data_IF_025823557884
#
_entry.id   IF_025823557884
#
_cell.length_a   1.000
_cell.length_b   1.000
_cell.length_c   1.000
_cell.angle_alpha   90.00
_cell.angle_beta   90.00
_cell.angle_gamma   90.00
#
_symmetry.space_group_name_H-M   'P 1'
#
loop_
_entity.id
_entity.type
_entity.pdbx_description
1 polymer ?
#
# COMPACT_ATOMS: atom_id res chain seq x y z
N UNK A 1 7.23 -4.47 11.91
CA UNK A 1 6.63 -4.31 9.94
C UNK A 1 7.88 -2.93 9.65
N UNK A 2 8.55 -3.63 8.67
CA UNK A 2 8.92 -2.45 7.64
C UNK A 2 7.54 -1.56 6.80
N UNK A 3 7.66 -0.40 6.08
CA UNK A 3 6.79 0.04 5.13
C UNK A 3 7.73 0.60 4.50
N UNK A 4 8.45 0.58 3.37
CA UNK A 4 9.02 0.96 1.95
C UNK A 4 7.74 1.67 1.44
N UNK A 5 8.17 3.04 1.28
CA UNK A 5 7.30 3.71 -0.42
C UNK A 5 8.81 3.98 -1.14
N UNK A 6 8.16 4.66 -2.27
CA UNK A 6 9.08 5.08 -3.39
C UNK A 6 10.22 6.07 -2.65
N UNK A 7 9.92 7.30 -1.84
CA UNK A 7 10.62 7.68 -0.99
C UNK A 7 10.97 7.64 0.12
N UNK A 8 10.43 6.75 1.15
CA UNK A 8 10.96 6.61 2.21
C UNK A 8 10.57 5.61 2.91
N UNK A 9 10.96 5.23 4.20
CA UNK A 9 11.07 3.99 4.71
C UNK A 9 10.91 3.96 6.29
N UNK A 10 9.70 3.81 6.92
CA UNK A 10 9.46 4.15 8.03
C UNK A 10 9.12 2.28 8.67
N UNK A 11 9.55 2.51 9.93
CA UNK A 11 9.67 1.19 10.56
C UNK A 11 8.43 1.06 11.83
N UNK A 12 7.51 0.08 12.29
CA UNK A 12 6.85 -0.85 13.01
C UNK A 12 5.35 -0.20 13.11
N UNK A 13 4.47 0.15 14.23
CA UNK A 13 3.11 0.46 13.66
C UNK A 13 2.96 2.26 13.70
N UNK A 14 4.36 2.49 14.29
CA UNK A 14 3.82 4.02 14.74
C UNK A 14 4.11 4.63 13.01
N UNK A 15 5.68 4.08 12.44
CA UNK A 15 5.97 4.27 11.34
C UNK A 15 4.68 4.21 9.99
N UNK A 16 3.78 2.95 10.21
CA UNK A 16 2.89 2.61 9.44
C UNK A 16 1.77 3.79 9.46
N UNK A 17 1.34 4.17 10.48
CA UNK A 17 0.01 5.10 11.12
C UNK A 17 0.44 6.59 10.34
N UNK A 18 1.96 6.70 10.57
CA UNK A 18 2.25 8.04 10.01
C UNK A 18 2.39 8.00 8.05
N UNK A 19 2.82 7.23 8.04
CA UNK A 19 2.25 6.79 6.51
C UNK A 19 0.99 6.60 6.01
N UNK A 20 -0.11 6.08 6.74
CA UNK A 20 -1.34 6.17 6.73
C UNK A 20 -2.24 7.54 6.59
N UNK A 21 -1.54 8.57 7.56
CA UNK A 21 -1.63 9.77 7.59
C UNK A 21 -1.25 10.83 7.07
N UNK A 22 -0.14 10.64 6.61
CA UNK A 22 0.49 11.59 5.51
C UNK A 22 -0.15 11.20 4.56
N UNK A 23 -0.59 10.29 3.52
CA UNK A 23 -1.58 9.96 2.38
C UNK A 23 -2.71 10.23 2.41
N UNK A 24 -3.49 10.09 3.33
CA UNK A 24 -4.78 10.96 3.92
C UNK A 24 -5.09 12.35 3.95
N UNK A 25 -3.72 12.92 4.19
CA UNK A 25 -3.62 14.29 4.40
C UNK A 25 -3.51 15.22 3.17
N UNK A 26 -2.41 14.26 2.09
CA UNK A 26 -2.30 14.55 0.45
C UNK A 26 -3.44 14.50 -0.08
N UNK A 27 -4.37 13.60 -0.01
CA UNK A 27 -5.36 13.02 -0.88
C UNK A 27 -6.65 13.10 -0.29
N UNK A 28 -7.43 13.94 0.18
CA UNK A 28 -8.57 13.98 1.54
C UNK A 28 -9.69 13.28 0.37
N UNK A 29 -10.47 12.71 0.75
CA UNK A 29 -11.82 11.86 0.68
C UNK A 29 -11.51 10.58 -0.42
N UNK A 30 -10.52 10.33 -0.25
CA UNK A 30 -10.05 8.77 -1.09
C UNK A 30 -9.77 8.01 -0.25
N UNK A 31 -10.27 6.93 -1.65
CA UNK A 31 -9.73 5.30 -0.74
C UNK A 31 -9.20 4.36 -1.28
N UNK A 32 -7.96 3.55 -0.80
CA UNK A 32 -7.61 2.27 -2.04
C UNK A 32 -8.83 1.25 -1.62
N UNK A 33 -8.62 1.24 -2.69
CA UNK A 33 -9.23 -0.58 -3.43
C UNK A 33 -8.77 -1.33 -3.88
N UNK A 34 -8.83 -2.25 -4.15
CA UNK A 34 -7.66 -3.39 -4.41
C UNK A 34 -8.79 -3.55 -5.96
N UNK A 35 -7.67 -3.69 -6.72
CA UNK A 35 -7.94 -3.49 -8.28
C UNK A 35 -7.74 -5.07 -9.15
N UNK A 36 -7.23 -5.76 -8.04
CA UNK A 36 -6.95 -7.07 -8.78
C UNK A 36 -6.28 -8.35 -7.85
N UNK A 37 -6.14 -9.44 -8.19
CA UNK A 37 -6.25 -10.85 -7.64
C UNK A 37 -5.46 -10.66 -6.32
N UNK A 38 -5.26 -11.02 -5.22
CA UNK A 38 -4.78 -11.59 -4.58
C UNK A 38 -3.30 -12.94 -5.26
N UNK A 39 -2.32 -12.28 -5.19
CA UNK A 39 -1.06 -13.48 -5.95
C UNK A 39 0.02 -13.95 -4.69
N UNK A 40 0.18 -14.90 -4.01
CA UNK A 40 0.97 -15.27 -2.95
C UNK A 40 2.56 -16.40 -3.92
N UNK A 41 3.81 -16.36 -3.05
CA UNK A 41 4.37 -17.19 -3.53
C UNK A 41 5.39 -17.47 -2.21
N UNK A 42 5.26 -17.84 -1.70
CA UNK A 42 5.88 -18.67 0.12
C UNK A 42 5.29 -17.59 1.29
N UNK A 43 6.26 -16.81 1.55
CA UNK A 43 6.07 -15.60 2.38
C UNK A 43 6.04 -14.59 1.49
N UNK A 44 6.08 -14.08 0.14
CA UNK A 44 5.04 -13.40 -0.67
C UNK A 44 3.92 -13.41 -1.03
N UNK A 45 2.97 -11.76 -0.49
CA UNK A 45 2.17 -11.55 -0.95
C UNK A 45 2.14 -10.38 -1.77
N UNK A 46 1.38 -10.34 -3.17
CA UNK A 46 1.06 -9.01 -3.75
C UNK A 46 -0.42 -9.00 -4.03
N UNK A 47 -1.00 -7.67 -4.60
CA UNK A 47 -2.01 -7.46 -4.98
C UNK A 47 -1.61 -6.00 -5.73
N UNK A 48 -2.41 -6.01 -6.75
CA UNK A 48 -2.95 -4.57 -7.55
C UNK A 48 -3.65 -3.46 -6.88
N UNK A 49 -3.82 -2.39 -6.63
CA UNK A 49 -4.62 -1.23 -5.94
C UNK A 49 -5.16 0.09 -7.29
N UNK A 50 -6.15 0.71 -6.50
CA UNK A 50 -6.56 2.18 -6.97
C UNK A 50 -6.44 3.02 -5.61
N UNK A 51 -6.33 4.26 -5.88
CA UNK A 51 -6.95 5.07 -4.55
C UNK A 51 -7.91 6.35 -5.22
N UNK A 52 -8.81 6.68 -5.36
CA UNK A 52 -9.72 7.60 -5.72
C UNK A 52 -10.91 7.77 -4.82
N UNK A 53 -11.68 8.81 -4.88
CA UNK A 53 -12.90 8.94 -4.80
C UNK A 53 -14.45 7.91 -5.06
N UNK A 54 -15.28 7.81 -4.14
CA UNK A 54 -15.70 6.66 -5.22
C UNK A 54 -16.84 7.36 -6.12
N UNK A 55 -16.96 6.52 -7.31
CA UNK A 55 -17.63 7.56 -8.27
C UNK A 55 -16.94 7.70 -9.42
N UNK A 56 -15.73 8.56 -8.97
CA UNK A 56 -14.71 9.36 -9.74
C UNK A 56 -13.71 8.79 -10.47
N UNK A 57 -12.59 8.79 -11.36
CA UNK A 57 -11.69 8.19 -11.99
C UNK A 57 -10.34 8.45 -10.65
N UNK A 58 -9.99 7.00 -10.33
CA UNK A 58 -8.26 7.19 -9.39
C UNK A 58 -7.31 8.35 -9.97
N UNK A 59 -6.89 8.72 -8.86
CA UNK A 59 -5.71 9.28 -8.89
C UNK A 59 -5.12 9.03 -9.07
N UNK A 60 -4.29 7.55 -8.89
CA UNK A 60 -2.92 6.91 -8.72
C UNK A 60 -3.70 5.49 -8.57
N UNK A 61 -2.69 4.68 -9.15
CA UNK A 61 -2.40 3.13 -9.11
C UNK A 61 -1.20 2.41 -8.69
N UNK A 62 -1.55 1.15 -8.29
CA UNK A 62 -0.17 0.40 -8.23
C UNK A 62 -0.27 -0.84 -6.92
N UNK A 63 0.57 -1.27 -6.68
CA UNK A 63 0.73 -2.34 -6.54
C UNK A 63 1.67 -2.64 -4.46
N UNK A 64 0.62 -3.13 -3.92
CA UNK A 64 1.54 -3.78 -2.73
C UNK A 64 2.45 -4.71 -2.62
N UNK A 65 3.54 -5.11 -2.66
CA UNK A 65 4.35 -6.13 -2.31
C UNK A 65 4.97 -6.62 -0.89
N UNK A 66 4.19 -7.79 -0.20
CA UNK A 66 4.76 -7.78 1.45
C UNK A 66 5.35 -8.84 1.72
N UNK A 67 5.85 -9.43 2.57
CA UNK A 67 6.34 -10.25 3.59
C UNK A 67 5.58 -10.61 4.47
N UNK A 68 5.25 -11.85 4.46
CA UNK A 68 3.82 -12.44 5.43
C UNK A 68 4.37 -13.15 6.07
N UNK A 69 5.07 -13.86 7.32
CA UNK A 69 5.71 -14.56 8.10
C UNK A 69 5.02 -14.97 9.19
N UNK A 70 4.67 -16.02 10.13
CA UNK A 70 3.91 -16.48 11.26
C UNK A 70 2.55 -15.40 11.48
N UNK A 71 2.09 -15.41 10.92
CA UNK A 71 0.68 -14.64 10.34
C UNK A 71 0.72 -13.33 10.16
N UNK A 72 1.81 -12.67 10.22
CA UNK A 72 1.86 -11.61 10.35
C UNK A 72 2.70 -10.65 9.35
N UNK A 73 2.71 -9.58 8.67
CA UNK A 73 3.08 -8.66 7.79
C UNK A 73 3.94 -8.17 8.07
N UNK A 74 5.86 -8.41 8.20
CA UNK A 74 6.92 -8.57 8.35
C UNK A 74 7.09 -7.39 7.77
N UNK A 75 7.41 -6.86 6.57
CA UNK A 75 7.06 -6.09 5.17
C UNK A 75 6.21 -5.43 4.56
N UNK A 76 6.01 -4.10 3.91
CA UNK A 76 5.56 -3.76 3.01
C UNK A 76 6.04 -2.93 2.48
N UNK A 77 6.17 -3.35 0.82
CA UNK A 77 6.64 -2.63 0.02
C UNK A 77 5.26 -1.40 -0.68
N UNK A 78 5.22 -0.34 -1.05
CA UNK A 78 4.51 -0.03 -2.04
C UNK A 78 4.95 0.73 -3.44
N UNK A 79 4.03 0.22 -4.21
CA UNK A 79 4.70 0.81 -5.95
C UNK A 79 3.98 1.20 -6.46
N UNK A 80 4.09 2.60 -6.63
CA UNK A 80 3.42 3.63 -7.50
C UNK A 80 3.37 3.07 -8.85
N UNK A 81 2.27 2.74 -9.95
CA UNK A 81 2.40 2.83 -11.29
C UNK A 81 2.86 4.49 -11.96
N UNK A 82 3.58 4.31 -12.52
CA UNK A 82 3.91 5.29 -13.71
C UNK A 82 3.91 4.69 -15.01
N UNK A 83 2.55 6.23 -15.30
CA UNK A 83 2.56 5.84 -16.84
C UNK A 83 3.47 6.07 -17.87
#
# INVERSE_FOLDING_TARGET
>A
MLVGEPDAARTGHAGMSEAIDALHAQVPGTAITRSGPVQRAQDLVTYTWVLGAEGRAPVASGRDVLLVRGGRITSLYVLIDTT
#
